data_IF_434552130644
#
_entry.id   IF_434552130644
#
_cell.length_a   1.000
_cell.length_b   1.000
_cell.length_c   1.000
_cell.angle_alpha   90.00
_cell.angle_beta   90.00
_cell.angle_gamma   90.00
#
_symmetry.space_group_name_H-M   'P 1'
#
loop_
_entity.id
_entity.type
_entity.pdbx_description
1 polymer ?
#
# COMPACT_ATOMS: atom_id res chain seq x y z
N UNK A 1 11.75 1.34 3.83
CA UNK A 1 9.89 1.54 3.81
C UNK A 1 10.09 2.69 2.16
N UNK A 2 10.27 4.01 2.54
CA UNK A 2 9.75 5.09 1.26
C UNK A 2 9.70 4.30 0.48
N UNK A 3 11.00 3.66 -0.43
CA UNK A 3 10.79 2.74 -1.81
C UNK A 3 10.02 1.99 -2.00
N UNK A 4 9.14 0.78 -1.07
CA UNK A 4 8.26 -0.08 -0.88
C UNK A 4 7.07 0.39 -1.10
N UNK A 5 7.19 1.89 -0.55
CA UNK A 5 5.83 2.49 -0.12
C UNK A 5 5.27 3.07 -1.44
N UNK A 6 6.49 3.84 -1.90
CA UNK A 6 6.12 4.58 -3.56
C UNK A 6 6.45 3.73 -4.67
N UNK A 7 6.27 2.62 -4.29
CA UNK A 7 6.12 1.30 -5.71
C UNK A 7 4.76 0.76 -5.29
N UNK A 8 3.96 0.93 -3.98
CA UNK A 8 2.62 0.32 -3.94
C UNK A 8 2.16 2.09 -4.58
N UNK A 9 2.48 3.02 -4.29
CA UNK A 9 1.38 4.29 -4.96
C UNK A 9 1.28 4.29 -6.16
N UNK A 10 2.75 4.16 -6.75
CA UNK A 10 2.60 3.70 -8.64
C UNK A 10 1.92 2.66 -9.19
N UNK A 11 1.34 1.18 -8.41
CA UNK A 11 0.93 0.39 -8.49
C UNK A 11 -0.48 0.87 -8.22
N UNK A 12 -1.13 1.50 -7.45
CA UNK A 12 -2.31 2.08 -6.92
C UNK A 12 -2.46 3.19 -8.37
N UNK A 13 -2.18 4.16 -8.73
CA UNK A 13 -2.00 4.67 -9.66
C UNK A 13 -2.55 3.99 -11.32
N UNK A 14 -1.37 3.26 -11.45
CA UNK A 14 -1.92 2.33 -12.76
C UNK A 14 -2.75 1.65 -12.77
N UNK A 15 -3.45 1.02 -11.59
CA UNK A 15 -4.79 -0.05 -11.34
C UNK A 15 -6.02 0.73 -12.10
N UNK A 16 -5.66 2.66 -11.21
CA UNK A 16 -6.85 3.61 -11.40
C UNK A 16 -6.87 3.69 -12.87
N UNK A 17 -5.92 3.51 -13.85
CA UNK A 17 -5.71 3.97 -15.30
C UNK A 17 -6.43 2.65 -15.89
N UNK A 18 -5.45 1.90 -15.35
CA UNK A 18 -6.27 0.41 -16.25
C UNK A 18 -6.96 -1.00 -15.05
N UNK A 19 -8.20 -0.95 -14.57
CA UNK A 19 -8.92 -1.74 -13.85
C UNK A 19 -8.98 -2.90 -14.23
N UNK A 20 -7.57 -3.97 -14.18
CA UNK A 20 -7.52 -5.23 -14.68
C UNK A 20 -7.14 -5.89 -13.16
N UNK A 21 -7.53 -7.32 -13.41
CA UNK A 21 -7.55 -8.67 -12.07
C UNK A 21 -6.16 -8.77 -11.92
N UNK A 22 -4.90 -8.37 -13.31
CA UNK A 22 -3.96 -8.71 -13.35
C UNK A 22 -3.50 -7.06 -11.96
N UNK A 23 -3.39 -5.96 -12.09
CA UNK A 23 -2.85 -5.10 -12.38
C UNK A 23 -3.59 -5.02 -10.27
N UNK A 24 -4.88 -5.43 -10.12
CA UNK A 24 -4.94 -5.40 -8.68
C UNK A 24 -4.38 -6.60 -8.02
N UNK A 25 -4.10 -8.23 -8.44
CA UNK A 25 -3.09 -8.94 -8.13
C UNK A 25 -1.41 -8.06 -7.64
N UNK A 26 -1.23 -7.43 -8.25
CA UNK A 26 0.35 -6.65 -7.90
C UNK A 26 0.38 -5.69 -7.05
N UNK A 27 -0.97 -4.61 -7.11
CA UNK A 27 -1.14 -4.11 -6.32
C UNK A 27 -1.49 -4.37 -4.18
N UNK A 28 -1.94 -5.73 -4.78
CA UNK A 28 -2.07 -6.77 -3.33
C UNK A 28 -0.60 -7.54 -3.01
N UNK A 29 0.16 -7.85 -3.61
CA UNK A 29 1.67 -8.16 -3.45
C UNK A 29 2.61 -7.13 -3.12
N UNK A 30 2.47 -5.75 -3.79
CA UNK A 30 3.27 -4.83 -3.11
C UNK A 30 2.56 -4.19 -2.07
N UNK A 31 1.50 -4.20 -1.52
CA UNK A 31 0.71 -3.94 -0.51
C UNK A 31 1.50 -4.59 0.70
N UNK A 32 1.17 -6.37 0.43
CA UNK A 32 1.93 -7.14 1.55
C UNK A 32 3.10 -7.05 1.63
N UNK A 33 4.12 -6.78 0.56
CA UNK A 33 6.03 -6.56 0.67
C UNK A 33 5.91 -5.18 1.47
N UNK A 34 4.88 -4.42 1.11
CA UNK A 34 5.21 -3.12 2.20
C UNK A 34 4.72 -3.46 3.62
N UNK A 35 3.52 -3.97 3.84
CA UNK A 35 3.30 -3.89 5.24
C UNK A 35 4.29 -4.90 6.36
N UNK A 36 4.76 -6.09 5.30
CA UNK A 36 5.92 -7.01 6.21
C UNK A 36 7.48 -5.94 6.71
N UNK A 37 7.37 -5.02 5.47
CA UNK A 37 8.69 -4.60 5.94
C UNK A 37 8.46 -3.14 6.94
N UNK A 38 7.08 -2.59 7.35
CA UNK A 38 6.68 -1.90 8.09
C UNK A 38 6.67 -2.46 9.43
N UNK A 39 6.22 -3.59 9.48
CA UNK A 39 6.39 -4.59 11.13
C UNK A 39 7.45 -4.90 11.00
N UNK A 40 8.49 -5.30 10.40
CA UNK A 40 9.75 -6.03 10.53
C UNK A 40 10.42 -4.33 11.11
N UNK A 41 10.11 -3.09 10.83
CA UNK A 41 10.91 -1.79 11.39
C UNK A 41 10.23 -1.47 12.57
N UNK A 42 8.69 -2.02 13.13
CA UNK A 42 8.21 -1.70 14.00
C UNK A 42 8.70 -2.32 14.98
N UNK A 43 8.88 -3.95 14.57
CA UNK A 43 9.59 -4.85 15.62
C UNK A 43 11.13 -4.57 16.04
N UNK A 44 11.92 -4.34 14.91
CA UNK A 44 12.91 -3.69 15.04
C UNK A 44 13.19 -2.18 16.18
N UNK A 45 12.22 -1.65 15.88
CA UNK A 45 11.94 -0.55 17.14
C UNK A 45 12.22 0.82 16.13
N UNK A 46 12.81 0.22 15.11
CA UNK A 46 13.11 1.39 13.89
C UNK A 46 12.06 2.53 14.36
N UNK A 47 10.57 1.93 14.02
CA UNK A 47 9.31 3.27 13.87
C UNK A 47 8.71 2.77 15.58
N UNK A 48 8.16 3.61 15.44
CA UNK A 48 7.30 3.94 16.58
C UNK A 48 5.97 3.15 16.07
N UNK A 49 5.66 2.17 17.26
CA UNK A 49 4.18 1.66 16.62
C UNK A 49 2.99 2.67 16.13
N UNK A 50 2.63 3.67 16.45
CA UNK A 50 1.65 5.08 15.73
C UNK A 50 2.14 4.96 15.01
N UNK A 51 3.60 4.99 14.34
CA UNK A 51 3.94 5.88 12.70
C UNK A 51 4.01 4.55 12.05
N UNK A 52 4.00 3.50 12.26
CA UNK A 52 3.47 2.23 11.55
C UNK A 52 2.26 2.24 11.22
N UNK A 53 1.66 2.23 11.91
CA UNK A 53 -0.05 1.98 12.06
C UNK A 53 -0.47 3.38 11.01
N UNK A 54 -0.10 4.57 11.69
CA UNK A 54 -0.24 5.61 10.18
C UNK A 54 0.21 5.18 8.61
N UNK A 55 0.93 4.98 9.14
CA UNK A 55 1.68 4.59 7.25
C UNK A 55 1.08 3.16 6.47
N UNK A 56 0.77 1.98 7.33
CA UNK A 56 -0.40 1.46 7.11
C UNK A 56 -2.22 1.82 7.08
N UNK A 57 -2.40 2.55 7.29
CA UNK A 57 -3.71 2.90 7.22
C UNK A 57 -3.89 4.05 6.39
N UNK A 58 -2.58 4.92 5.81
CA UNK A 58 -2.51 5.35 4.63
C UNK A 58 -2.68 4.93 3.68
N UNK A 59 -1.70 3.80 3.40
CA UNK A 59 -1.83 2.95 2.20
C UNK A 59 -3.22 2.16 2.27
N UNK A 60 -3.80 1.70 3.08
CA UNK A 60 -5.26 1.31 2.98
C UNK A 60 -6.00 2.04 2.60
N UNK A 61 -6.12 3.60 3.21
CA UNK A 61 -7.12 4.28 2.24
C UNK A 61 -6.95 4.85 0.76
N UNK A 62 -5.79 4.64 0.21
CA UNK A 62 -5.41 5.02 -1.37
C UNK A 62 -6.12 3.91 -1.72
N UNK A 63 -6.16 2.25 -1.46
CA UNK A 63 -6.55 1.36 -2.24
C UNK A 63 -7.97 1.62 -2.10
N UNK A 64 -8.44 1.64 -1.02
CA UNK A 64 -10.19 1.82 -1.03
C UNK A 64 -10.77 3.49 -1.96
N UNK A 65 -9.85 4.22 -1.72
CA UNK A 65 -10.18 5.12 -2.78
C UNK A 65 -9.88 4.72 -4.42
N UNK A 66 -9.06 3.83 -4.29
CA UNK A 66 -9.11 4.36 -6.37
C UNK A 66 -10.03 2.71 -5.96
N UNK A 67 -10.56 1.54 -5.13
CA UNK A 67 -11.45 0.94 -5.24
C UNK A 67 -12.72 1.76 -5.59
N UNK A 68 -13.25 2.81 -4.67
CA UNK A 68 -14.16 3.56 -5.02
C UNK A 68 -14.43 4.17 -6.24
N UNK A 69 -13.48 4.93 -6.60
CA UNK A 69 -13.46 5.66 -8.43
C UNK A 69 -13.66 4.16 -9.44
N UNK A 70 -12.81 3.07 -9.47
CA UNK A 70 -13.01 2.01 -10.28
C UNK A 70 -15.06 1.46 -10.37
N UNK A 71 -15.26 2.16 -8.75
CA UNK A 71 -16.75 1.39 -8.66
C UNK A 71 -18.09 2.36 -9.60
N UNK A 72 -17.61 3.76 -9.48
CA UNK A 72 -18.44 4.53 -9.68
C UNK A 72 -18.56 5.24 -11.63
#
# INVERSE_FOLDING_TARGET
VRTLMKQCFTAVDTYQSEPTPENMAEVNQRMSAAFSKIDKAVKRKVLHRNNGARKKARLSRSLKQAEKVVAE
#
